data_IF_395790791467
#
_entry.id   IF_395790791467
#
_cell.length_a   1.000
_cell.length_b   1.000
_cell.length_c   1.000
_cell.angle_alpha   90.00
_cell.angle_beta   90.00
_cell.angle_gamma   90.00
#
_symmetry.space_group_name_H-M   'P 1'
#
loop_
_entity.id
_entity.type
_entity.pdbx_description
1 polymer ?
#
# COMPACT_ATOMS: atom_id res chain seq x y z
N UNK A 1 -39.18 -33.37 9.55
CA UNK A 1 -38.80 -31.87 9.33
C UNK A 1 -37.49 -31.45 10.21
N UNK A 2 -36.20 -31.71 9.50
CA UNK A 2 -34.91 -31.89 10.47
C UNK A 2 -34.63 -30.28 10.35
N UNK A 3 -34.11 -30.07 11.49
CA UNK A 3 -33.66 -28.61 11.54
C UNK A 3 -32.12 -28.52 10.67
N UNK A 4 -31.93 -28.19 9.84
CA UNK A 4 -30.38 -28.22 9.36
C UNK A 4 -29.90 -27.21 10.95
N UNK A 5 -28.58 -27.80 11.23
CA UNK A 5 -27.27 -26.60 12.06
C UNK A 5 -26.98 -25.34 11.31
N UNK A 6 -27.43 -24.29 11.82
CA UNK A 6 -26.89 -22.95 11.54
C UNK A 6 -25.57 -23.49 11.77
N UNK A 7 -24.33 -23.71 10.65
CA UNK A 7 -23.10 -23.30 10.98
C UNK A 7 -22.65 -22.21 11.46
N UNK A 8 -22.41 -21.92 12.48
CA UNK A 8 -21.84 -20.25 12.98
C UNK A 8 -20.60 -20.00 12.08
N UNK A 9 -20.64 -19.36 11.28
CA UNK A 9 -19.19 -19.42 10.42
C UNK A 9 -17.64 -18.27 12.09
N UNK A 10 -16.74 -19.78 12.70
CA UNK A 10 -15.87 -19.38 13.70
C UNK A 10 -15.24 -17.63 12.71
N UNK A 11 -15.03 -16.74 14.08
CA UNK A 11 -15.08 -15.61 13.87
C UNK A 11 -13.18 -15.79 13.69
N UNK A 12 -12.61 -15.22 12.41
CA UNK A 12 -11.17 -14.98 11.85
C UNK A 12 -10.48 -14.77 13.33
N UNK A 13 -9.54 -15.57 13.80
CA UNK A 13 -8.07 -15.61 14.85
C UNK A 13 -7.37 -14.39 13.77
N UNK A 14 -7.29 -13.48 15.03
CA UNK A 14 -6.51 -11.76 14.88
C UNK A 14 -5.63 -11.75 15.83
N UNK A 15 -4.51 -10.80 16.21
CA UNK A 15 -3.80 -10.74 16.94
C UNK A 15 -3.86 -10.30 18.08
N UNK A 16 -3.68 -10.15 19.66
CA UNK A 16 -4.51 -10.08 21.12
C UNK A 16 -4.25 -8.77 21.04
N UNK A 17 -3.68 -7.77 20.23
CA UNK A 17 -4.28 -6.45 20.81
C UNK A 17 -5.11 -5.97 19.91
N UNK A 18 -6.28 -6.38 18.70
CA UNK A 18 -7.28 -6.25 18.50
C UNK A 18 -8.57 -5.94 19.35
N UNK A 19 -8.59 -7.13 20.33
CA UNK A 19 -9.69 -6.98 21.78
C UNK A 19 -11.13 -7.16 20.71
N UNK A 20 -12.17 -6.02 21.20
CA UNK A 20 -13.38 -6.86 20.61
C UNK A 20 -13.96 -5.09 20.31
N UNK A 21 -13.54 -4.22 20.12
CA UNK A 21 -13.75 -2.66 19.43
C UNK A 21 -13.79 -2.78 17.96
N UNK A 22 -14.91 -2.42 17.72
CA UNK A 22 -15.16 -2.23 16.03
C UNK A 22 -14.03 -1.75 15.50
N UNK A 23 -13.88 -0.61 15.75
CA UNK A 23 -12.45 0.28 15.03
C UNK A 23 -11.20 -0.43 15.17
N UNK A 24 -11.14 -1.25 16.35
CA UNK A 24 -9.46 -1.70 16.35
C UNK A 24 -9.89 -3.16 15.47
N UNK A 25 -10.96 -3.65 15.44
CA UNK A 25 -11.20 -4.38 14.10
C UNK A 25 -11.41 -4.31 12.62
N UNK A 26 -11.79 -3.09 12.27
CA UNK A 26 -11.81 -3.04 11.26
C UNK A 26 -10.18 -2.47 10.92
N UNK A 27 -9.77 -1.88 11.41
CA UNK A 27 -7.79 -0.96 11.42
C UNK A 27 -7.37 -2.28 11.16
N UNK A 28 -7.17 -3.39 11.92
CA UNK A 28 -6.37 -4.97 11.67
C UNK A 28 -6.64 -5.50 10.77
N UNK A 29 -8.31 -5.48 10.80
CA UNK A 29 -8.80 -6.66 9.25
C UNK A 29 -8.42 -5.94 7.65
N UNK A 30 -8.49 -4.89 7.83
CA UNK A 30 -8.58 -3.92 6.68
C UNK A 30 -7.38 -2.64 6.15
N UNK A 31 -6.28 -2.51 7.28
CA UNK A 31 -5.46 -1.64 6.98
C UNK A 31 -3.68 -2.30 7.66
N UNK A 32 -3.86 -2.53 8.72
CA UNK A 32 -2.42 -2.32 9.77
C UNK A 32 -1.77 -3.61 9.05
N UNK A 33 -0.62 -3.79 8.94
CA UNK A 33 0.15 -4.55 8.11
C UNK A 33 -0.11 -4.87 6.50
N UNK A 34 -0.85 -4.41 5.98
CA UNK A 34 -0.96 -3.63 4.44
C UNK A 34 0.34 -3.19 3.75
N UNK A 35 1.14 -3.58 3.00
CA UNK A 35 1.87 -2.70 2.07
C UNK A 35 1.41 -1.28 1.87
N UNK A 36 1.66 -0.24 1.64
CA UNK A 36 1.22 0.97 1.65
C UNK A 36 2.46 1.72 0.82
N UNK A 37 1.95 2.22 -0.30
CA UNK A 37 2.75 2.68 -1.56
C UNK A 37 2.28 4.08 -2.28
N UNK A 38 1.62 5.07 -1.40
CA UNK A 38 1.16 6.50 -1.16
C UNK A 38 2.05 7.36 -0.81
N UNK A 39 2.08 8.40 -1.16
CA UNK A 39 3.02 9.89 -0.36
C UNK A 39 1.52 10.03 0.86
N UNK A 40 0.58 10.46 -0.13
CA UNK A 40 -0.70 10.88 0.80
C UNK A 40 -0.70 10.05 2.29
N UNK A 41 -0.76 8.89 1.99
CA UNK A 41 -1.22 7.46 3.24
C UNK A 41 -0.11 7.48 4.29
N UNK A 42 1.15 7.97 3.92
CA UNK A 42 2.53 8.11 4.55
C UNK A 42 2.56 8.91 5.08
N UNK A 43 1.91 10.08 4.72
CA UNK A 43 1.72 11.37 5.22
C UNK A 43 0.33 11.54 6.28
N UNK A 44 -0.23 10.45 6.22
CA UNK A 44 -1.55 10.30 7.08
C UNK A 44 -1.19 9.62 7.99
N UNK A 45 -0.50 8.72 8.28
CA UNK A 45 0.23 7.66 9.10
C UNK A 45 0.92 8.34 9.55
N UNK A 46 2.23 9.16 9.38
CA UNK A 46 2.70 9.41 9.91
C UNK A 46 2.13 10.60 11.07
N UNK A 47 1.20 11.75 10.64
CA UNK A 47 0.37 12.26 10.99
C UNK A 47 -0.20 11.94 12.52
N UNK A 48 -0.83 10.92 12.49
CA UNK A 48 -1.59 10.69 13.32
C UNK A 48 -0.70 9.60 14.56
N UNK A 49 0.45 9.10 13.47
CA UNK A 49 0.97 8.01 15.26
C UNK A 49 1.79 9.20 16.06
N UNK A 50 2.49 10.12 14.93
CA UNK A 50 2.47 11.34 15.96
C UNK A 50 1.95 12.04 16.83
N UNK A 51 0.78 12.02 16.60
CA UNK A 51 -0.76 12.87 17.52
C UNK A 51 -0.89 11.42 18.56
N UNK A 52 -0.48 10.23 18.25
CA UNK A 52 -1.15 9.03 19.58
C UNK A 52 0.29 9.33 20.43
N UNK A 53 1.35 10.26 20.23
CA UNK A 53 2.51 9.84 21.82
C UNK A 53 1.97 10.37 22.84
N UNK A 54 1.97 9.40 24.01
CA UNK A 54 1.18 9.45 25.04
C UNK A 54 0.04 9.37 25.33
N UNK A 55 -0.78 8.70 23.96
CA UNK A 55 -2.68 8.67 23.81
C UNK A 55 -2.70 7.23 23.71
N UNK A 56 -3.67 6.61 23.66
CA UNK A 56 -4.08 5.31 22.65
C UNK A 56 -4.36 5.06 21.30
N UNK A 57 -4.20 4.15 20.92
CA UNK A 57 -4.34 4.29 19.32
C UNK A 57 -5.59 4.43 19.28
N UNK A 58 -6.54 3.96 19.94
CA UNK A 58 -8.02 3.87 19.95
C UNK A 58 -8.25 5.48 19.98
N UNK A 59 -7.68 6.35 20.76
CA UNK A 59 -8.09 7.67 20.93
C UNK A 59 -8.09 8.49 19.71
N UNK A 60 -7.20 7.89 18.74
CA UNK A 60 -6.47 8.71 17.48
C UNK A 60 -7.41 8.12 16.51
N UNK A 61 -7.63 6.83 16.21
CA UNK A 61 -8.41 5.87 15.10
C UNK A 61 -10.10 7.08 15.58
N UNK A 62 -10.76 7.06 16.56
CA UNK A 62 -11.84 7.77 17.01
C UNK A 62 -11.93 9.07 16.49
N UNK A 63 -10.47 9.55 16.51
CA UNK A 63 -10.75 11.64 15.67
C UNK A 63 -9.76 11.39 14.33
N UNK A 64 -9.55 9.93 13.58
CA UNK A 64 -9.05 10.15 11.94
C UNK A 64 -9.92 10.97 11.28
N UNK A 65 -11.20 11.21 11.30
CA UNK A 65 -11.96 11.88 10.57
C UNK A 65 -11.99 13.37 11.10
N UNK A 66 -11.43 13.99 12.23
CA UNK A 66 -11.23 15.21 12.45
C UNK A 66 -10.21 15.51 12.50
N UNK A 67 -9.09 14.79 12.12
CA UNK A 67 -7.63 15.09 11.54
C UNK A 67 -7.84 15.07 10.26
N UNK A 68 -8.25 14.82 9.66
CA UNK A 68 -8.13 14.32 7.79
C UNK A 68 -9.10 15.97 7.51
N UNK A 69 -9.66 16.28 8.15
CA UNK A 69 -10.78 17.71 8.25
C UNK A 69 -9.99 18.68 8.31
N UNK A 70 -9.07 18.53 9.76
CA UNK A 70 -8.65 19.74 10.00
C UNK A 70 -6.74 19.84 9.41
N UNK A 71 -6.70 19.35 8.90
CA UNK A 71 -5.47 18.80 8.17
C UNK A 71 -5.62 18.88 6.55
N UNK A 72 -6.49 19.39 6.23
CA UNK A 72 -6.39 19.44 4.64
C UNK A 72 -6.75 18.12 3.88
N UNK A 73 -6.97 16.95 4.57
CA UNK A 73 -7.01 15.74 3.62
C UNK A 73 -6.00 14.78 3.62
N UNK A 74 -4.98 15.50 4.49
CA UNK A 74 -3.40 15.36 4.81
C UNK A 74 -2.60 14.91 3.40
N UNK A 75 -3.07 16.30 2.93
CA UNK A 75 -2.07 16.64 1.94
C UNK A 75 -0.95 17.27 2.18
N UNK A 76 0.10 17.06 2.00
CA UNK A 76 1.93 17.70 3.13
C UNK A 76 1.75 19.04 2.01
N UNK A 77 1.34 19.35 1.06
CA UNK A 77 1.31 20.65 0.39
C UNK A 77 0.43 21.72 0.92
N UNK A 78 -0.79 22.00 1.59
CA UNK A 78 -1.78 22.16 2.15
C UNK A 78 -0.79 22.57 3.28
N UNK A 79 -0.57 21.66 4.43
CA UNK A 79 -0.51 21.06 5.62
C UNK A 79 0.72 22.40 5.76
N UNK A 80 1.76 22.36 4.54
CA UNK A 80 2.87 22.63 5.35
C UNK A 80 3.36 24.27 4.77
N UNK A 81 1.79 24.97 4.53
CA UNK A 81 1.57 26.05 4.20
C UNK A 81 0.67 27.10 5.49
N UNK A 82 -0.04 26.11 6.58
CA UNK A 82 -0.81 26.55 8.14
C UNK A 82 0.13 27.45 8.45
N UNK A 83 -0.45 28.62 8.69
CA UNK A 83 -0.38 30.20 9.54
C UNK A 83 -0.92 29.97 10.59
N UNK A 84 -0.42 31.17 11.67
CA UNK A 84 -0.18 31.11 12.26
C UNK A 84 -1.89 31.38 12.97
N UNK A 85 -2.67 31.78 12.33
CA UNK A 85 -4.23 31.89 12.34
C UNK A 85 -4.72 30.27 12.47
N UNK A 86 -4.67 29.56 10.94
CA UNK A 86 -4.72 28.26 11.07
C UNK A 86 -4.41 27.20 12.45
N UNK A 87 -3.21 27.59 13.13
CA UNK A 87 -2.71 26.86 13.92
C UNK A 87 -3.73 27.39 15.51
N UNK A 88 -3.65 28.68 15.65
CA UNK A 88 -4.87 29.24 16.43
C UNK A 88 -6.45 28.30 16.26
N UNK A 89 -6.97 28.33 15.04
CA UNK A 89 -8.00 27.78 14.74
C UNK A 89 -7.65 25.75 15.35
N UNK A 90 -6.66 25.29 14.82
CA UNK A 90 -6.80 24.02 15.33
C UNK A 90 -6.82 23.85 16.75
N UNK A 91 -6.10 24.55 17.84
CA UNK A 91 -5.95 24.47 19.33
C UNK A 91 -7.16 24.64 19.46
N UNK A 92 -8.29 25.21 18.46
CA UNK A 92 -9.65 25.19 19.43
C UNK A 92 -10.67 24.03 19.14
N UNK A 93 -9.90 23.34 17.76
CA UNK A 93 -10.53 21.89 16.98
C UNK A 93 -10.93 20.69 18.18
N UNK A 94 -12.10 20.67 18.45
CA UNK A 94 -12.28 19.55 19.36
C UNK A 94 -12.70 17.93 18.65
N UNK A 95 -12.57 17.96 17.06
CA UNK A 95 -11.95 16.93 16.39
C UNK A 95 -10.48 16.00 16.37
N UNK A 96 -9.52 16.80 17.38
CA UNK A 96 -8.42 16.60 17.24
C UNK A 96 -7.70 16.71 19.06
N UNK A 97 -6.67 16.02 18.67
CA UNK A 97 -5.67 16.34 20.13
C UNK A 97 -5.25 17.86 19.84
N UNK A 98 -6.19 18.98 20.76
CA UNK A 98 -5.48 20.07 21.37
C UNK A 98 -4.26 20.30 21.61
N UNK A 99 -3.06 20.10 20.76
CA UNK A 99 -1.86 19.93 21.63
C UNK A 99 -0.86 20.74 20.57
N UNK A 100 -0.30 22.00 21.46
CA UNK A 100 0.70 22.93 20.18
C UNK A 100 1.88 22.18 19.43
N UNK A 101 2.17 21.62 20.47
CA UNK A 101 3.64 20.60 19.81
C UNK A 101 3.14 19.74 18.99
N UNK A 102 2.02 19.05 18.95
CA UNK A 102 2.18 17.84 17.65
C UNK A 102 1.21 19.00 16.62
N UNK A 103 0.26 19.54 16.70
CA UNK A 103 -0.15 20.24 15.60
C UNK A 103 0.96 21.29 15.24
N UNK A 104 2.56 21.77 15.70
CA UNK A 104 3.30 22.43 15.07
C UNK A 104 4.24 21.30 14.36
N UNK A 105 4.59 20.06 14.99
CA UNK A 105 5.71 18.94 14.47
C UNK A 105 4.26 18.49 13.20
N UNK A 106 3.22 18.55 13.39
CA UNK A 106 2.46 18.20 11.93
C UNK A 106 2.95 19.30 10.80
N UNK A 107 2.68 20.39 10.79
CA UNK A 107 3.64 21.44 9.66
C UNK A 107 5.10 21.62 10.05
N UNK A 108 5.65 21.44 10.87
CA UNK A 108 7.11 20.45 10.28
C UNK A 108 7.30 19.80 9.18
N UNK A 109 6.95 18.26 9.74
CA UNK A 109 6.87 17.55 9.57
C UNK A 109 6.45 17.92 7.23
N UNK A 110 5.09 18.25 7.49
CA UNK A 110 5.35 18.32 6.47
C UNK A 110 6.06 19.53 5.09
N UNK A 111 6.74 20.33 5.62
CA UNK A 111 7.84 20.89 5.01
C UNK A 111 8.50 19.64 4.79
N UNK A 112 9.54 18.87 5.89
CA UNK A 112 10.96 18.10 5.74
C UNK A 112 10.31 16.80 4.73
N UNK A 113 8.23 16.66 4.49
CA UNK A 113 8.24 15.60 3.53
C UNK A 113 8.29 15.82 2.09
N UNK A 114 7.97 17.19 1.66
CA UNK A 114 8.07 17.45 0.53
C UNK A 114 9.62 17.93 0.45
N UNK A 115 10.88 17.87 1.15
CA UNK A 115 12.09 17.61 0.98
C UNK A 115 12.31 16.63 0.78
N UNK A 116 12.18 15.68 1.36
CA UNK A 116 12.01 14.04 1.17
C UNK A 116 11.49 13.92 -0.56
N UNK A 117 10.44 14.14 -0.70
CA UNK A 117 9.68 14.03 -1.73
C UNK A 117 10.51 14.51 -3.18
N UNK A 118 10.95 15.60 -2.82
CA UNK A 118 12.13 16.60 -4.04
C UNK A 118 13.49 16.09 -4.52
N UNK A 119 14.26 15.06 -3.19
CA UNK A 119 14.94 14.43 -2.78
C UNK A 119 15.01 13.03 -3.72
N UNK A 120 14.03 12.42 -3.31
CA UNK A 120 14.13 10.63 -3.58
C UNK A 120 12.94 10.69 -4.74
N UNK A 121 12.35 11.47 -5.52
CA UNK A 121 11.11 11.32 -6.45
C UNK A 121 9.66 11.06 -5.17
N UNK A 122 9.93 10.08 -4.42
CA UNK A 122 8.37 10.20 -3.56
C UNK A 122 8.86 9.87 -2.41
N UNK A 123 7.74 10.12 -1.35
CA UNK A 123 8.51 9.75 0.17
C UNK A 123 8.49 7.66 0.53
N UNK A 124 7.46 7.52 -0.54
CA UNK A 124 7.07 6.12 -0.49
C UNK A 124 8.73 5.28 -0.99
N UNK A 125 9.35 6.12 -1.97
CA UNK A 125 10.41 5.26 -2.35
C UNK A 125 11.48 5.53 -1.48
N UNK A 126 11.74 6.54 -0.87
CA UNK A 126 12.28 6.73 0.52
C UNK A 126 12.26 5.85 1.17
N UNK A 127 10.99 5.57 2.17
CA UNK A 127 10.92 4.84 3.40
C UNK A 127 11.30 3.11 2.88
N UNK A 128 10.82 2.39 1.84
CA UNK A 128 10.76 1.41 1.56
C UNK A 128 12.31 0.85 1.40
N UNK A 129 13.75 1.93 0.81
CA UNK A 129 14.64 1.03 0.33
C UNK A 129 15.28 1.00 2.08
N UNK A 130 14.67 1.17 3.37
CA UNK A 130 15.27 1.08 4.56
C UNK A 130 14.87 -0.48 5.01
N UNK A 131 13.86 -0.93 4.21
CA UNK A 131 13.13 -2.61 4.22
C UNK A 131 13.46 -3.51 2.96
N UNK A 132 14.66 -3.15 2.04
CA UNK A 132 15.02 -3.32 0.58
C UNK A 132 14.02 -3.39 -0.23
N UNK A 133 13.06 -2.20 -0.06
CA UNK A 133 11.96 -2.50 -1.27
C UNK A 133 10.59 -3.47 -1.27
N UNK A 134 10.59 -4.19 -0.11
CA UNK A 134 9.64 -5.00 0.19
C UNK A 134 9.73 -5.74 1.51
N UNK A 135 8.17 -5.87 1.78
CA UNK A 135 8.08 -6.18 3.12
C UNK A 135 8.62 -7.05 4.25
N UNK A 136 9.32 -6.88 4.97
CA UNK A 136 9.82 -8.01 5.87
C UNK A 136 8.75 -8.40 6.66
N UNK A 137 8.87 -9.99 6.36
CA UNK A 137 7.93 -11.07 6.87
C UNK A 137 8.47 -11.24 8.25
N UNK A 138 7.63 -11.37 9.58
CA UNK A 138 8.33 -11.61 10.63
C UNK A 138 7.49 -12.84 11.36
N UNK A 139 8.27 -13.78 12.15
CA UNK A 139 7.09 -15.01 12.47
C UNK A 139 6.87 -15.13 13.76
N UNK A 140 6.16 -14.14 14.54
CA UNK A 140 5.65 -14.09 16.25
C UNK A 140 4.80 -15.03 16.66
N UNK A 141 5.21 -15.87 17.63
CA UNK A 141 3.91 -16.62 18.20
C UNK A 141 3.18 -15.99 19.02
N UNK A 142 3.78 -14.79 19.47
CA UNK A 142 2.91 -13.96 20.51
C UNK A 142 3.28 -12.36 20.44
N UNK A 143 2.10 -11.29 20.98
CA UNK A 143 2.34 -10.73 20.91
C UNK A 143 3.62 -9.45 21.95
N UNK A 144 4.03 -10.19 22.83
CA UNK A 144 5.11 -10.09 23.56
C UNK A 144 6.46 -10.08 23.19
N UNK A 145 6.56 -11.00 21.86
CA UNK A 145 7.55 -11.42 20.76
C UNK A 145 8.09 -10.29 20.19
N UNK A 146 6.89 -9.33 19.57
CA UNK A 146 7.25 -8.31 19.43
C UNK A 146 7.86 -6.90 19.59
N UNK A 147 8.95 -6.87 18.79
CA UNK A 147 9.88 -5.60 19.49
C UNK A 147 9.35 -4.31 19.63
N UNK A 148 10.12 -3.42 20.33
CA UNK A 148 9.54 -2.44 20.60
C UNK A 148 10.07 -1.21 19.30
N UNK A 149 11.20 -1.69 19.03
CA UNK A 149 12.05 -1.38 17.95
C UNK A 149 13.00 -2.04 17.08
N UNK A 150 13.58 -2.10 15.77
CA UNK A 150 14.54 -2.55 15.00
C UNK A 150 15.19 -2.00 14.45
N UNK A 151 16.56 -2.47 13.91
CA UNK A 151 17.95 -1.73 13.35
C UNK A 151 17.24 -0.61 12.14
N UNK A 152 15.95 -1.22 11.69
CA UNK A 152 15.20 -0.43 10.78
C UNK A 152 14.58 0.60 10.80
N UNK A 153 13.54 0.14 12.06
CA UNK A 153 13.15 1.71 12.83
C UNK A 153 14.15 2.66 13.42
N UNK A 154 15.41 2.44 14.32
CA UNK A 154 16.12 2.94 14.80
C UNK A 154 17.37 4.21 13.26
N UNK A 155 17.38 3.36 12.43
CA UNK A 155 18.01 4.16 11.05
C UNK A 155 16.64 4.90 10.54
N UNK A 156 15.92 4.80 10.25
CA UNK A 156 14.86 5.77 10.25
C UNK A 156 14.48 6.52 11.08
N UNK A 157 14.50 6.59 12.29
CA UNK A 157 14.00 7.41 13.07
C UNK A 157 14.93 8.19 12.97
N UNK A 158 16.43 7.79 12.81
CA UNK A 158 17.43 8.78 12.77
C UNK A 158 17.44 9.77 11.64
N UNK A 159 17.33 9.04 10.61
CA UNK A 159 17.57 10.04 9.28
C UNK A 159 16.32 10.76 9.22
N UNK A 160 14.90 10.51 9.80
CA UNK A 160 13.92 11.43 9.40
C UNK A 160 14.39 12.77 10.59
N UNK A 161 15.08 12.05 11.93
CA UNK A 161 15.37 13.07 12.82
C UNK A 161 16.21 14.49 12.07
N UNK A 162 17.31 13.75 11.29
CA UNK A 162 18.25 14.58 10.82
C UNK A 162 17.45 15.72 9.92
N UNK A 163 16.37 15.18 8.79
CA UNK A 163 15.69 16.04 8.33
C UNK A 163 14.87 17.01 8.71
N UNK A 164 14.93 16.93 10.08
CA UNK A 164 13.90 18.19 10.89
C UNK A 164 12.39 17.23 11.03
N UNK A 165 12.65 16.38 10.90
CA UNK A 165 10.90 15.49 11.52
C UNK A 165 11.18 15.65 13.25
N UNK A 166 9.93 16.14 13.18
CA UNK A 166 9.28 15.51 15.06
C UNK A 166 7.95 14.34 15.17
N UNK A 167 8.62 13.98 16.44
CA UNK A 167 7.76 13.24 16.51
C UNK A 167 8.03 11.79 16.39
N UNK A 168 9.37 11.37 15.82
CA UNK A 168 9.46 10.32 15.14
C UNK A 168 10.25 9.16 15.73
N UNK A 169 10.47 9.21 16.76
CA UNK A 169 11.23 8.12 17.64
C UNK A 169 11.06 6.97 16.74
N UNK A 170 12.24 6.17 17.34
CA UNK A 170 12.02 4.88 16.74
C UNK A 170 11.02 3.93 17.03
N UNK A 171 10.14 3.87 18.40
CA UNK A 171 9.38 3.21 19.10
C UNK A 171 7.94 3.57 17.46
N UNK A 172 7.56 4.83 17.50
CA UNK A 172 6.54 5.42 16.39
C UNK A 172 7.08 5.38 14.87
N UNK A 173 8.27 5.07 14.93
CA UNK A 173 8.99 4.91 13.37
C UNK A 173 8.80 3.23 13.54
N UNK A 174 8.54 2.63 14.08
CA UNK A 174 8.00 0.79 13.85
C UNK A 174 6.83 0.55 13.89
N UNK A 175 6.04 1.35 14.89
CA UNK A 175 4.56 1.23 14.75
C UNK A 175 3.94 1.84 13.27
N UNK A 176 4.64 2.87 12.88
CA UNK A 176 4.29 3.29 11.46
C UNK A 176 4.78 2.16 10.46
N UNK A 177 5.99 1.54 10.66
CA UNK A 177 6.48 0.83 9.88
C UNK A 177 5.54 -0.76 9.68
N UNK A 178 4.95 -0.94 11.08
CA UNK A 178 3.86 -2.12 11.06
C UNK A 178 2.51 -1.52 10.30
N UNK A 179 2.02 -0.13 10.36
CA UNK A 179 0.96 0.04 10.27
C UNK A 179 0.68 0.56 8.60
N UNK A 180 2.29 0.67 8.15
CA UNK A 180 2.42 0.93 6.55
C UNK A 180 3.01 -0.43 5.86
N UNK A 181 2.92 -1.41 6.55
CA UNK A 181 3.05 -2.77 6.26
C UNK A 181 4.40 -3.36 5.23
N UNK A 182 5.46 -2.30 6.23
CA UNK A 182 7.24 -2.38 5.64
C UNK A 182 7.46 -3.39 6.31
N UNK A 183 7.19 -3.64 7.60
CA UNK A 183 6.79 -5.13 8.49
C UNK A 183 5.86 -5.63 8.69
N UNK A 184 5.47 -6.93 8.03
CA UNK A 184 4.43 -7.74 9.14
C UNK A 184 4.30 -8.74 10.07
N UNK A 185 4.04 -7.75 11.08
CA UNK A 185 4.08 -8.44 12.48
C UNK A 185 2.38 -9.19 13.25
N UNK A 186 1.81 -9.58 12.16
CA UNK A 186 0.78 -10.30 12.64
C UNK A 186 1.34 -11.99 13.47
N UNK A 187 0.85 -12.21 14.21
CA UNK A 187 1.22 -13.22 14.94
C UNK A 187 0.73 -14.70 13.79
N UNK A 188 1.31 -15.88 14.15
CA UNK A 188 1.69 -16.78 13.27
C UNK A 188 0.32 -17.35 12.91
N UNK A 189 -0.58 -17.16 14.18
CA UNK A 189 -2.00 -17.63 14.45
C UNK A 189 -3.15 -16.59 13.71
N UNK A 190 -2.53 -15.12 13.42
CA UNK A 190 -3.54 -14.53 12.86
C UNK A 190 -3.66 -14.91 11.51
N UNK A 191 -5.45 -14.93 11.00
CA UNK A 191 -6.09 -14.95 9.68
C UNK A 191 -5.12 -13.82 8.76
N UNK A 192 -4.11 -12.80 9.16
CA UNK A 192 -3.93 -11.99 7.99
C UNK A 192 -2.23 -12.23 8.17
N UNK A 193 -1.67 -13.32 9.02
CA UNK A 193 -0.53 -13.23 8.33
C UNK A 193 -0.05 -14.44 7.36
N UNK A 194 0.69 -14.21 6.49
CA UNK A 194 0.58 -14.86 5.55
C UNK A 194 0.56 -16.02 4.79
N UNK A 195 1.08 -17.14 6.35
CA UNK A 195 1.28 -18.52 6.39
C UNK A 195 -0.63 -18.97 6.02
N UNK A 196 -1.19 -18.36 6.86
CA UNK A 196 -2.65 -18.62 6.74
C UNK A 196 -3.48 -18.19 5.88
N UNK A 197 -2.88 -17.36 4.90
CA UNK A 197 -3.95 -16.49 3.53
C UNK A 197 -3.94 -17.81 2.83
N UNK A 198 -3.01 -18.46 2.67
CA UNK A 198 -2.81 -19.84 1.93
C UNK A 198 -3.81 -21.04 2.03
N UNK A 199 -3.61 -21.08 3.66
CA UNK A 199 -4.72 -22.04 4.01
C UNK A 199 -6.05 -21.78 4.11
N UNK A 200 -6.52 -20.47 4.15
CA UNK A 200 -7.89 -20.30 3.75
C UNK A 200 -8.69 -20.60 2.58
N UNK A 201 -7.45 -20.15 1.37
CA UNK A 201 -7.94 -21.02 -0.17
C UNK A 201 -8.23 -22.22 -0.24
N UNK A 202 -8.21 -23.08 1.03
CA UNK A 202 -8.33 -25.20 0.46
C UNK A 202 -9.78 -24.82 1.39
N UNK A 203 -10.43 -24.54 2.11
CA UNK A 203 -11.17 -24.64 3.17
C UNK A 203 -12.25 -23.60 2.56
N UNK A 204 -12.47 -22.77 2.03
CA UNK A 204 -13.48 -21.67 1.62
C UNK A 204 -13.65 -21.77 -0.17
N UNK A 205 -13.74 -22.91 -0.69
CA UNK A 205 -14.61 -23.41 -1.83
C UNK A 205 -16.11 -22.75 -2.06
N UNK A 206 -16.30 -23.18 -1.05
CA UNK A 206 -18.07 -22.76 -0.58
C UNK A 206 -18.36 -21.78 0.66
N UNK A 207 -19.13 -20.67 -0.83
CA UNK A 207 -19.84 -19.63 -0.17
C UNK A 207 -18.69 -18.67 0.55
N UNK A 208 -18.78 -17.14 -0.48
CA UNK A 208 -18.52 -15.98 -0.62
C UNK A 208 -16.54 -16.01 -0.53
N UNK A 209 -16.65 -15.76 -2.14
CA UNK A 209 -15.23 -15.53 -3.14
C UNK A 209 -15.87 -13.88 -3.19
N UNK A 210 -15.26 -13.14 -2.10
CA UNK A 210 -14.37 -11.48 -2.47
C UNK A 210 -13.59 -11.77 -3.14
N UNK A 211 -13.48 -12.36 -4.55
CA UNK A 211 -12.79 -12.30 -5.50
C UNK A 211 -12.07 -11.08 -5.31
N UNK A 212 -10.73 -10.53 -5.69
CA UNK A 212 -10.02 -9.72 -5.86
C UNK A 212 -11.13 -8.90 -7.25
N UNK A 213 -11.58 -7.66 -7.29
CA UNK A 213 -12.53 -7.39 -8.09
C UNK A 213 -11.45 -6.87 -9.27
N UNK A 214 -11.59 -7.46 -10.16
CA UNK A 214 -10.52 -7.09 -11.29
C UNK A 214 -11.36 -5.67 -11.87
N UNK A 215 -12.52 -5.26 -11.51
CA UNK A 215 -13.15 -3.76 -11.57
C UNK A 215 -12.14 -2.67 -11.06
N UNK A 216 -11.33 -2.54 -10.17
CA UNK A 216 -10.13 -2.47 -9.52
C UNK A 216 -8.33 -1.95 -10.62
N UNK A 217 -8.86 -2.91 -11.20
CA UNK A 217 -7.83 -2.79 -12.50
C UNK A 217 -7.62 -2.50 -13.44
N UNK A 218 -6.87 -1.08 -13.74
CA UNK A 218 -7.11 -0.14 -14.64
C UNK A 218 -5.90 -0.61 -15.81
N UNK A 219 -5.89 0.03 -17.04
CA UNK A 219 -5.20 0.22 -18.10
C UNK A 219 -5.04 1.95 -18.55
N UNK A 220 -3.37 1.86 -18.42
CA UNK A 220 -3.24 3.16 -19.22
C UNK A 220 -1.95 3.44 -19.90
N UNK A 221 -1.41 4.32 -20.45
CA UNK A 221 -0.56 4.44 -21.48
C UNK A 221 0.21 5.18 -20.39
N UNK A 222 2.02 4.97 -20.13
CA UNK A 222 2.48 5.32 -19.23
C UNK A 222 2.89 7.03 -19.53
N UNK A 223 2.64 7.33 -20.68
CA UNK A 223 2.66 9.13 -21.30
C UNK A 223 1.32 9.51 -21.17
N UNK A 224 0.25 8.98 -20.50
CA UNK A 224 -1.01 9.79 -20.05
C UNK A 224 -0.15 10.43 -19.27
N UNK A 225 -1.40 11.74 -18.43
CA UNK A 225 -1.05 12.03 -16.86
C UNK A 225 -1.81 11.29 -15.81
N UNK A 226 -1.03 11.45 -15.19
CA UNK A 226 -1.55 10.72 -13.33
C UNK A 226 -3.19 11.17 -13.32
N UNK A 227 -3.65 10.24 -13.03
CA UNK A 227 -4.80 10.99 -12.31
C UNK A 227 -5.21 10.50 -10.83
N UNK A 228 -5.72 11.34 -9.70
CA UNK A 228 -6.28 10.90 -8.54
C UNK A 228 -7.05 9.63 -8.30
N UNK A 229 -7.29 8.45 -9.67
CA UNK A 229 -8.13 7.86 -8.86
C UNK A 229 -7.53 6.38 -9.71
N UNK A 230 -6.35 6.90 -10.16
CA UNK A 230 -4.72 5.59 -10.70
C UNK A 230 -4.54 4.46 -9.54
N UNK A 231 -4.58 4.86 -8.20
CA UNK A 231 -4.16 3.71 -7.47
C UNK A 231 -2.79 3.73 -7.76
N UNK A 232 -2.23 2.30 -7.69
CA UNK A 232 -0.53 1.98 -7.51
C UNK A 232 -0.86 1.75 -9.31
N UNK A 233 0.47 2.77 -9.61
CA UNK A 233 0.76 2.92 -10.91
C UNK A 233 2.07 1.58 -10.84
N UNK A 234 1.45 0.31 -11.98
CA UNK A 234 2.53 -0.62 -12.35
C UNK A 234 2.84 -0.86 -13.50
N UNK A 235 4.17 -0.36 -14.04
CA UNK A 235 4.74 -0.68 -15.36
C UNK A 235 5.48 -1.94 -15.30
N UNK A 236 4.91 -3.03 -16.58
CA UNK A 236 4.44 -4.17 -16.90
C UNK A 236 5.81 -4.50 -18.49
N UNK A 237 6.27 -3.28 -18.81
CA UNK A 237 7.11 -3.31 -19.93
C UNK A 237 8.50 -3.62 -19.14
N UNK A 238 9.21 -4.65 -20.48
CA UNK A 238 10.51 -4.94 -20.15
C UNK A 238 11.69 -4.32 -20.06
N UNK A 239 11.23 -3.10 -21.14
CA UNK A 239 12.20 -2.06 -21.48
C UNK A 239 11.62 -1.07 -20.75
N UNK A 240 12.31 0.17 -20.11
CA UNK A 240 12.05 1.81 -19.67
C UNK A 240 11.39 2.93 -20.98
N UNK A 241 9.95 2.99 -20.30
CA UNK A 241 9.26 3.75 -21.92
C UNK A 241 10.45 5.05 -22.25
N UNK A 242 11.06 5.30 -23.68
CA UNK A 242 11.68 5.98 -24.09
C UNK A 242 11.47 7.81 -24.07
N UNK A 243 12.17 8.50 -23.78
CA UNK A 243 12.04 10.02 -23.37
C UNK A 243 11.10 10.16 -22.28
N UNK A 244 11.06 9.82 -21.45
CA UNK A 244 10.18 9.68 -20.26
C UNK A 244 11.39 9.59 -18.96
N UNK A 245 11.02 10.50 -17.86
CA UNK A 245 12.38 10.35 -16.73
C UNK A 245 11.06 9.64 -15.57
N UNK A 246 11.90 9.07 -14.77
CA UNK A 246 11.31 8.02 -13.35
C UNK A 246 10.23 9.28 -12.94
N UNK A 247 10.50 10.15 -12.60
CA UNK A 247 9.74 11.38 -11.89
C UNK A 247 8.09 11.72 -13.09
N UNK A 248 8.74 12.20 -13.98
CA UNK A 248 7.39 12.34 -15.02
C UNK A 248 6.55 10.94 -15.33
N UNK A 249 6.85 9.73 -15.06
CA UNK A 249 6.13 8.80 -15.72
C UNK A 249 5.30 8.48 -14.37
N UNK A 250 5.92 9.07 -12.98
CA UNK A 250 5.01 8.62 -11.80
C UNK A 250 4.52 6.85 -11.54
N UNK A 251 5.83 6.14 -11.87
CA UNK A 251 5.61 4.82 -11.58
C UNK A 251 6.09 4.17 -10.61
N UNK A 252 5.12 4.18 -9.64
CA UNK A 252 5.29 3.42 -8.53
C UNK A 252 5.92 2.07 -8.12
N UNK A 253 5.79 1.43 -9.33
CA UNK A 253 6.34 0.05 -9.39
C UNK A 253 6.97 -0.57 -10.92
N UNK A 254 7.49 -0.99 -11.38
CA UNK A 254 8.05 -1.42 -12.36
C UNK A 254 8.83 -2.89 -12.19
N UNK A 255 7.41 -3.82 -12.64
CA UNK A 255 7.05 -5.37 -12.06
C UNK A 255 7.65 -6.02 -13.93
N UNK A 256 8.73 -5.88 -14.17
CA UNK A 256 9.62 -6.41 -15.50
C UNK A 256 9.42 -7.69 -15.83
N UNK A 257 8.96 -8.58 -14.57
CA UNK A 257 8.66 -9.93 -14.65
C UNK A 257 7.53 -10.07 -15.09
N UNK A 258 6.67 -9.25 -14.80
CA UNK A 258 5.06 -9.51 -15.65
C UNK A 258 5.47 -9.08 -17.11
N UNK A 259 6.66 -8.54 -17.69
CA UNK A 259 6.92 -8.31 -19.08
C UNK A 259 7.11 -9.40 -19.71
N UNK A 260 6.56 -9.72 -21.35
CA UNK A 260 6.87 -10.94 -22.29
C UNK A 260 8.00 -11.13 -22.36
N UNK A 261 8.74 -12.09 -22.24
CA UNK A 261 9.89 -12.65 -22.91
C UNK A 261 10.60 -11.36 -24.31
N UNK A 262 11.83 -11.65 -24.11
CA UNK A 262 12.17 -10.53 -25.46
C UNK A 262 11.63 -10.92 -26.46
N UNK A 263 12.43 -12.84 -27.04
CA UNK A 263 12.14 -13.45 -27.61
C UNK A 263 10.29 -13.30 -27.92
N UNK A 264 9.18 -13.42 -27.51
CA UNK A 264 8.24 -12.95 -27.49
C UNK A 264 7.73 -11.71 -28.09
N UNK A 265 8.24 -10.57 -27.05
CA UNK A 265 7.51 -9.29 -27.65
C UNK A 265 8.28 -9.10 -28.57
N UNK A 266 9.44 -9.62 -29.42
CA UNK A 266 10.19 -9.36 -30.75
C UNK A 266 9.30 -10.13 -31.92
N UNK A 267 8.84 -10.97 -31.66
CA UNK A 267 7.93 -11.67 -31.86
C UNK A 267 7.07 -11.44 -32.76
N UNK A 268 6.01 -10.80 -31.61
CA UNK A 268 4.94 -10.26 -31.69
C UNK A 268 4.54 -8.91 -32.81
N UNK A 269 5.81 -7.52 -32.34
CA UNK A 269 6.24 -6.61 -32.95
C UNK A 269 4.94 -5.69 -32.83
N UNK A 270 4.11 -6.19 -32.05
CA UNK A 270 2.88 -4.92 -32.17
C UNK A 270 1.77 -5.58 -33.63
N UNK A 271 2.14 -6.67 -33.94
CA UNK A 271 1.16 -6.91 -35.31
C UNK A 271 0.00 -7.52 -34.90
N UNK A 272 -0.91 -7.10 -35.24
CA UNK A 272 -2.46 -7.59 -35.44
C UNK A 272 -3.10 -9.01 -35.47
N UNK A 273 -2.47 -9.59 -36.68
CA UNK A 273 -2.17 -10.91 -36.78
C UNK A 273 -2.24 -11.59 -35.73
N UNK A 274 -0.81 -11.50 -35.29
CA UNK A 274 -0.08 -12.71 -34.40
C UNK A 274 -1.05 -12.23 -32.57
N UNK A 275 -2.44 -11.70 -32.96
CA UNK A 275 -2.18 -11.32 -31.46
C UNK A 275 -2.78 -12.57 -30.66
N UNK A 276 -3.80 -13.54 -31.24
CA UNK A 276 -4.52 -14.83 -30.51
C UNK A 276 -3.20 -15.58 -29.60
N UNK A 277 -2.25 -16.03 -31.17
CA UNK A 277 -1.11 -16.78 -30.63
C UNK A 277 -0.22 -15.96 -29.68
N UNK A 278 0.33 -14.73 -29.63
CA UNK A 278 0.50 -13.52 -28.55
C UNK A 278 -0.04 -13.98 -27.06
N UNK A 279 -1.48 -13.70 -27.17
CA UNK A 279 -1.76 -14.03 -25.60
C UNK A 279 -1.59 -14.94 -25.05
N UNK A 280 -1.54 -16.39 -25.97
CA UNK A 280 -1.31 -18.30 -25.62
C UNK A 280 0.19 -18.68 -25.23
N UNK A 281 0.85 -17.90 -25.63
CA UNK A 281 2.24 -17.75 -25.19
C UNK A 281 2.54 -16.72 -24.10
N UNK A 282 2.20 -15.40 -24.53
CA UNK A 282 2.32 -14.74 -23.17
C UNK A 282 1.37 -15.38 -21.70
N UNK A 283 0.16 -16.07 -21.69
CA UNK A 283 0.10 -16.54 -20.65
C UNK A 283 0.72 -18.22 -20.01
N UNK A 284 1.04 -18.48 -21.55
CA UNK A 284 2.25 -19.48 -20.25
C UNK A 284 3.47 -19.08 -19.65
N UNK A 285 4.07 -18.16 -20.26
CA UNK A 285 4.92 -17.36 -19.64
C UNK A 285 4.47 -16.79 -18.08
N UNK A 286 3.20 -15.90 -17.99
CA UNK A 286 3.09 -16.19 -16.61
C UNK A 286 2.44 -17.01 -15.71
N UNK A 287 1.80 -18.10 -16.69
CA UNK A 287 1.59 -19.85 -15.58
C UNK A 287 2.94 -20.14 -14.92
N UNK A 288 4.31 -19.79 -15.62
CA UNK A 288 5.50 -20.00 -15.34
C UNK A 288 6.14 -18.89 -14.13
N UNK A 289 5.59 -17.64 -13.94
CA UNK A 289 5.91 -17.08 -13.30
C UNK A 289 4.87 -16.40 -12.29
N UNK A 290 4.46 -17.22 -11.51
CA UNK A 290 3.14 -16.83 -10.42
C UNK A 290 3.54 -16.08 -9.74
N UNK A 291 4.70 -16.26 -9.46
CA UNK A 291 4.78 -15.18 -7.83
C UNK A 291 4.75 -13.79 -8.24
N UNK A 292 5.19 -13.23 -9.73
CA UNK A 292 5.21 -11.75 -9.83
C UNK A 292 3.51 -11.92 -10.48
N UNK A 293 2.55 -12.39 -10.76
CA UNK A 293 1.06 -12.33 -11.02
C UNK A 293 0.28 -12.32 -9.43
N UNK A 294 1.15 -13.25 -8.18
CA UNK A 294 0.35 -13.50 -7.24
C UNK A 294 0.44 -11.84 -6.47
N UNK A 295 1.71 -11.17 -6.54
CA UNK A 295 2.30 -10.24 -6.13
C UNK A 295 1.21 -8.83 -6.59
N UNK A 296 1.11 -8.86 -7.94
CA UNK A 296 0.84 -7.95 -8.31
C UNK A 296 -1.14 -7.94 -7.65
N UNK A 297 -1.89 -9.54 -7.80
CA UNK A 297 -2.81 -9.69 -7.23
C UNK A 297 -3.10 -9.05 -6.15
N UNK A 298 -2.18 -9.17 -5.17
CA UNK A 298 -2.00 -9.01 -4.22
C UNK A 298 -2.11 -7.56 -3.90
N UNK A 299 -1.18 -6.63 -4.29
CA UNK A 299 -1.51 -5.20 -4.97
C UNK A 299 -2.95 -4.66 -4.84
N UNK A 300 -3.38 -5.09 -6.03
CA UNK A 300 -4.99 -5.26 -6.69
C UNK A 300 -5.80 -5.25 -5.41
N UNK A 301 -6.11 -6.49 -4.36
CA UNK A 301 -6.81 -6.56 -3.33
C UNK A 301 -6.94 -5.47 -2.46
N UNK A 302 -6.22 -4.59 -2.10
CA UNK A 302 -5.98 -3.78 -1.11
C UNK A 302 -6.02 -2.38 -1.93
N UNK A 303 -5.64 -2.20 -3.10
CA UNK A 303 -5.61 -0.51 -3.77
C UNK A 303 -6.32 -0.86 -5.00
N UNK A 304 -6.59 0.29 -5.90
CA UNK A 304 -6.97 0.44 -7.05
C UNK A 304 -5.26 0.45 -7.71
N UNK A 305 -5.12 -0.70 -8.89
CA UNK A 305 -4.19 -0.72 -9.89
C UNK A 305 -4.17 -0.13 -10.94
N UNK A 306 -3.47 0.59 -11.56
CA UNK A 306 -3.34 1.21 -12.89
C UNK A 306 -1.95 0.43 -13.45
N UNK A 307 -2.65 -0.92 -14.29
CA UNK A 307 -0.96 -1.34 -14.87
C UNK A 307 -0.96 -0.60 -16.13
N UNK A 308 0.70 0.18 -16.23
CA UNK A 308 1.23 0.82 -17.15
C UNK A 308 2.00 0.37 -18.38
N UNK A 309 1.57 0.61 -19.62
CA UNK A 309 2.35 0.19 -20.59
C UNK A 309 2.92 1.50 -21.79
N UNK A 310 4.18 1.25 -22.57
CA UNK A 310 4.66 1.94 -23.37
C UNK A 310 4.43 2.11 -24.85
N UNK A 311 3.52 0.88 -25.39
CA UNK A 311 2.79 0.52 -26.69
C UNK A 311 2.16 2.12 -27.36
N UNK A 312 2.41 1.82 -28.65
CA UNK A 312 1.54 3.04 -29.24
C UNK A 312 0.28 2.38 -29.41
N UNK A 313 0.25 0.74 -30.03
CA UNK A 313 -1.28 0.26 -29.65
C UNK A 313 -1.75 -0.13 -28.33
N UNK A 314 -3.12 0.81 -28.60
CA UNK A 314 -3.85 0.85 -27.16
C UNK A 314 -4.51 -0.44 -27.09
N UNK A 315 -4.85 -1.41 -28.28
CA UNK A 315 -5.68 -2.57 -28.41
C UNK A 315 -4.50 -3.75 -28.59
N UNK A 316 -3.47 -4.01 -28.36
CA UNK A 316 -2.71 -5.15 -28.80
C UNK A 316 -1.27 -5.12 -28.29
N UNK A 317 -1.49 -5.09 -26.77
CA UNK A 317 -0.56 -4.60 -26.09
C UNK A 317 -0.12 -5.62 -24.77
N UNK A 318 0.58 -6.08 -24.11
CA UNK A 318 1.49 -7.05 -22.82
C UNK A 318 0.17 -6.46 -21.36
N UNK A 319 0.01 -5.41 -21.87
CA UNK A 319 -1.41 -4.97 -20.41
C UNK A 319 -2.53 -5.62 -20.88
N UNK A 320 -2.87 -5.46 -21.90
CA UNK A 320 -4.48 -5.71 -22.50
C UNK A 320 -4.36 -7.23 -22.12
N UNK A 321 -3.50 -8.18 -22.30
CA UNK A 321 -3.02 -9.32 -22.61
C UNK A 321 -3.16 -9.59 -21.07
N UNK A 322 -2.57 -9.00 -20.39
CA UNK A 322 -2.17 -9.51 -18.80
C UNK A 322 -3.43 -9.05 -17.81
N UNK A 323 -4.13 -8.36 -18.40
CA UNK A 323 -5.46 -7.72 -17.70
C UNK A 323 -6.35 -9.21 -18.20
N UNK A 324 -6.64 -9.73 -19.84
CA UNK A 324 -7.22 -10.39 -20.25
C UNK A 324 -6.76 -11.81 -19.01
N UNK A 325 -5.90 -12.16 -19.28
CA UNK A 325 -5.14 -13.06 -18.45
C UNK A 325 -5.54 -13.25 -16.96
N UNK A 326 -5.75 -12.22 -16.04
CA UNK A 326 -5.94 -11.67 -14.86
C UNK A 326 -7.71 -12.13 -14.69
N UNK A 327 -8.38 -11.88 -15.15
CA UNK A 327 -9.89 -12.18 -15.62
C UNK A 327 -10.57 -12.90 -15.69
N UNK A 328 -9.21 -14.12 -16.61
CA UNK A 328 -9.70 -15.56 -16.91
C UNK A 328 -9.33 -16.65 -15.40
N UNK A 329 -8.53 -16.31 -14.97
CA UNK A 329 -7.74 -17.20 -14.11
C UNK A 329 -8.21 -16.49 -12.65
N UNK A 330 -8.40 -15.81 -12.36
CA UNK A 330 -8.82 -15.06 -10.88
C UNK A 330 -9.98 -13.86 -11.03
N UNK A 331 -10.72 -13.75 -12.33
CA UNK A 331 -12.33 -13.40 -12.12
C UNK A 331 -13.09 -14.04 -11.34
#
# INVERSE_FOLDING_TARGET
MGRIPHLQAQEPIRCGWVGTKPHFIAYHDEEWGIPVHTDHRHFEMLTLEGAQAGLSWSTILLRREGYRRAFAGFDPLKVSKFDNGKKAALLQDTGIIRNRLKIESAITNAQAFLQVQKEFGSFDHYIWDFVGGSPKLNYWNTMSQVPATTPESDALSKDLKKRGFKFVGSTVIYAHMQAAGLVNDHTTDCFRHPSNLSAQTTVQRTSNSRTASLSTIRIKRVYDAPAPNDGCRILVDRLWPRGLSKEAAHVNLWQKDLAPSTKLRTWFGHNPARWPEFQTRYFTELDQNTKAVEDLLQQARYNPVTILFGARNEKYNNAVALKAYLSRHFG
#
